data_IF_755947428663
#
_entry.id   IF_755947428663
#
_cell.length_a   1.000
_cell.length_b   1.000
_cell.length_c   1.000
_cell.angle_alpha   90.00
_cell.angle_beta   90.00
_cell.angle_gamma   90.00
#
_symmetry.space_group_name_H-M   'P 1'
#
loop_
_entity.id
_entity.type
_entity.pdbx_description
1 polymer ?
#
# COMPACT_ATOMS: atom_id res chain seq x y z
N UNK A 1 -33.23 2.07 -8.08
CA UNK A 1 -32.47 1.09 -8.72
C UNK A 1 -31.38 0.58 -7.80
N UNK A 2 -31.99 -0.80 -7.85
CA UNK A 2 -31.19 -1.88 -6.31
C UNK A 2 -30.27 -2.26 -7.03
N UNK A 3 -28.47 -2.01 -6.65
CA UNK A 3 -27.62 -2.44 -6.96
C UNK A 3 -27.70 -4.45 -6.41
N UNK A 4 -27.74 -4.90 -7.19
CA UNK A 4 -27.00 -6.35 -7.11
C UNK A 4 -25.93 -6.66 -6.16
N UNK A 5 -25.93 -6.86 -4.72
CA UNK A 5 -24.48 -6.89 -4.07
C UNK A 5 -24.22 -8.24 -4.26
N UNK A 6 -23.48 -9.06 -4.69
CA UNK A 6 -22.94 -10.36 -4.65
C UNK A 6 -21.92 -10.52 -3.47
N UNK A 7 -22.92 -10.99 -2.37
CA UNK A 7 -22.03 -11.72 -1.23
C UNK A 7 -21.64 -12.74 -1.57
N UNK A 8 -19.81 -12.36 -1.66
CA UNK A 8 -19.00 -13.03 -1.38
C UNK A 8 -18.66 -13.84 0.04
N UNK A 9 -18.88 -15.02 0.06
CA UNK A 9 -18.65 -15.53 1.31
C UNK A 9 -17.14 -16.12 1.47
N UNK A 10 -15.98 -15.28 2.41
CA UNK A 10 -15.19 -15.24 2.52
C UNK A 10 -14.61 -16.29 3.90
N UNK A 11 -13.96 -17.72 3.45
CA UNK A 11 -13.88 -18.45 4.85
C UNK A 11 -13.05 -17.61 5.77
N UNK A 12 -12.68 -18.12 7.21
CA UNK A 12 -12.00 -17.55 8.20
C UNK A 12 -10.23 -17.93 7.54
N UNK A 13 -9.90 -18.75 7.24
CA UNK A 13 -8.90 -19.12 6.56
C UNK A 13 -8.53 -18.45 5.14
N UNK A 14 -9.47 -18.06 4.36
CA UNK A 14 -8.92 -17.47 3.49
C UNK A 14 -9.14 -16.23 3.07
N UNK A 15 -9.27 -15.46 5.02
CA UNK A 15 -9.68 -14.06 4.59
C UNK A 15 -7.75 -14.17 5.90
N UNK A 16 -7.61 -14.93 6.35
CA UNK A 16 -6.73 -15.19 6.98
C UNK A 16 -5.50 -14.69 6.04
N UNK A 17 -5.57 -15.63 5.01
CA UNK A 17 -4.51 -16.10 3.84
C UNK A 17 -4.12 -14.90 3.15
N UNK A 18 -5.38 -13.90 3.14
CA UNK A 18 -5.63 -12.64 2.07
C UNK A 18 -4.74 -11.49 3.31
N UNK A 19 -4.64 -11.59 4.55
CA UNK A 19 -4.24 -10.60 5.52
C UNK A 19 -2.53 -10.97 5.14
N UNK A 20 -2.03 -12.22 5.48
CA UNK A 20 -0.70 -12.71 6.03
C UNK A 20 -0.57 -12.15 4.44
N UNK A 21 -1.14 -12.08 3.18
CA UNK A 21 -0.38 -12.01 1.93
C UNK A 21 -0.62 -9.98 1.83
N UNK A 22 -1.14 -9.58 2.74
CA UNK A 22 -1.02 -7.98 2.26
C UNK A 22 0.19 -7.69 3.35
N UNK A 23 0.69 -8.68 4.34
CA UNK A 23 1.76 -8.16 5.12
C UNK A 23 3.08 -8.44 4.15
N UNK A 24 3.03 -9.36 3.65
CA UNK A 24 4.01 -9.49 3.03
C UNK A 24 4.82 -8.55 1.73
N UNK A 25 2.94 -8.03 0.94
CA UNK A 25 3.45 -7.13 0.11
C UNK A 25 4.11 -5.69 0.90
N UNK A 26 3.36 -5.09 1.77
CA UNK A 26 3.97 -4.44 3.39
C UNK A 26 5.53 -4.28 2.97
N UNK A 27 5.99 -5.43 3.40
CA UNK A 27 7.30 -5.93 3.71
C UNK A 27 7.79 -5.27 2.08
N UNK A 28 7.42 -6.01 1.44
CA UNK A 28 8.50 -5.72 -0.36
C UNK A 28 8.03 -4.05 -0.40
N UNK A 29 7.14 -3.60 -0.36
CA UNK A 29 6.97 -1.96 -0.84
C UNK A 29 7.92 -1.16 0.29
N UNK A 30 7.56 -1.68 1.53
CA UNK A 30 8.78 -1.03 2.22
C UNK A 30 10.50 -1.02 1.60
N UNK A 31 10.63 -1.98 1.32
CA UNK A 31 12.02 -2.01 0.78
C UNK A 31 12.39 -1.26 -0.39
N UNK A 32 11.17 -1.18 -1.14
CA UNK A 32 11.57 -0.39 -2.51
C UNK A 32 11.60 1.20 -1.94
N UNK A 33 10.27 1.35 -1.09
CA UNK A 33 10.79 2.77 -0.26
C UNK A 33 12.02 3.25 -0.13
N UNK A 34 12.88 2.38 0.98
CA UNK A 34 13.99 2.35 1.20
C UNK A 34 15.02 2.57 0.32
N UNK A 35 15.03 1.61 -0.84
CA UNK A 35 15.58 2.00 -2.09
C UNK A 35 15.40 3.19 -2.81
N UNK A 36 14.46 3.38 -2.90
CA UNK A 36 14.10 4.81 -3.60
C UNK A 36 14.65 5.57 -2.98
N UNK A 37 14.52 6.24 -1.57
CA UNK A 37 15.38 7.10 -0.97
C UNK A 37 16.55 6.89 -0.54
N UNK A 38 17.34 5.69 -1.10
CA UNK A 38 18.92 6.07 -1.20
C UNK A 38 19.45 6.53 -2.06
N UNK A 39 18.46 5.83 -3.63
CA UNK A 39 18.71 6.56 -5.15
C UNK A 39 18.47 7.94 -5.33
N UNK A 40 17.52 8.28 -4.52
CA UNK A 40 17.43 10.13 -3.88
C UNK A 40 18.39 10.62 -4.33
N UNK A 41 18.85 10.32 -3.05
CA UNK A 41 19.89 10.95 -2.15
C UNK A 41 21.12 10.54 -3.17
N UNK A 42 21.83 9.34 -3.63
CA UNK A 42 22.53 9.23 -4.54
C UNK A 42 22.55 10.38 -5.62
N UNK A 43 21.35 10.00 -6.14
CA UNK A 43 21.24 11.22 -7.87
C UNK A 43 21.75 12.47 -7.16
N UNK A 44 21.29 12.94 -5.79
CA UNK A 44 21.32 14.72 -5.41
C UNK A 44 22.62 14.86 -5.08
N UNK A 45 23.53 13.95 -4.75
CA UNK A 45 24.93 13.59 -4.66
C UNK A 45 26.08 13.70 -6.13
N UNK A 46 25.40 13.16 -6.76
CA UNK A 46 26.39 13.09 -8.04
C UNK A 46 25.95 14.21 -8.73
N UNK A 47 24.92 15.10 -8.36
CA UNK A 47 24.69 16.57 -9.31
C UNK A 47 25.36 17.34 -8.85
N UNK A 48 25.65 17.93 -9.96
CA UNK A 48 27.20 19.02 -10.00
C UNK A 48 26.40 20.53 -10.11
N UNK A 49 26.95 20.91 -8.92
CA UNK A 49 26.27 22.81 -8.68
C UNK A 49 26.05 23.84 -9.50
N UNK A 50 25.13 24.51 -9.85
CA UNK A 50 25.19 25.08 -11.18
C UNK A 50 25.32 26.29 -11.43
N UNK A 51 25.38 26.85 -9.79
CA UNK A 51 25.79 28.05 -9.39
C UNK A 51 26.30 28.31 -7.73
N UNK A 52 26.98 28.62 -7.71
CA UNK A 52 27.23 29.38 -6.08
C UNK A 52 26.65 30.92 -6.17
N UNK A 53 25.35 30.78 -5.97
CA UNK A 53 25.14 32.53 -6.05
C UNK A 53 25.36 32.68 -3.96
N UNK A 54 26.38 33.26 -4.12
CA UNK A 54 27.04 33.92 -2.40
C UNK A 54 26.45 33.03 -1.44
N UNK A 55 28.07 32.67 -1.66
CA UNK A 55 28.40 32.61 -0.18
C UNK A 55 27.64 31.32 0.97
N UNK A 56 26.32 30.90 0.67
CA UNK A 56 25.51 30.57 2.20
C UNK A 56 24.83 29.50 1.18
N UNK A 57 24.37 29.48 -0.60
CA UNK A 57 23.41 28.78 -0.91
C UNK A 57 23.48 28.04 -2.26
N UNK A 58 24.31 26.69 -2.13
CA UNK A 58 24.19 26.12 -3.41
C UNK A 58 23.20 25.49 -4.13
N UNK A 59 23.32 25.90 -5.46
CA UNK A 59 22.29 25.61 -6.02
C UNK A 59 22.59 23.99 -6.85
N UNK A 60 21.60 22.87 -6.77
CA UNK A 60 21.80 22.14 -7.55
C UNK A 60 21.14 21.39 -8.71
N UNK A 61 21.58 20.88 -9.36
CA UNK A 61 20.87 20.20 -11.12
C UNK A 61 20.12 19.31 -10.58
N UNK A 62 18.78 19.21 -10.46
CA UNK A 62 18.03 18.03 -10.23
C UNK A 62 17.94 17.38 -11.62
N UNK A 63 18.81 16.58 -12.13
CA UNK A 63 18.68 15.41 -13.01
C UNK A 63 16.85 15.18 -13.61
N UNK A 64 16.71 14.85 -15.07
CA UNK A 64 15.07 14.11 -15.37
C UNK A 64 15.00 13.19 -14.45
N UNK A 65 15.88 12.25 -13.83
CA UNK A 65 15.87 11.40 -13.44
C UNK A 65 15.61 11.11 -12.11
N UNK A 66 16.18 12.34 -11.23
CA UNK A 66 15.79 12.71 -9.94
C UNK A 66 14.09 12.99 -9.94
N UNK A 67 13.66 13.36 -10.98
CA UNK A 67 11.97 13.48 -10.62
C UNK A 67 11.57 12.63 -10.75
N UNK A 68 12.15 11.52 -11.53
CA UNK A 68 10.97 10.25 -12.09
C UNK A 68 11.50 9.29 -10.62
N UNK A 69 12.20 9.51 -9.71
CA UNK A 69 12.85 8.65 -8.79
C UNK A 69 11.71 9.61 -7.78
N UNK A 70 11.75 10.62 -7.34
CA UNK A 70 10.35 11.12 -6.60
C UNK A 70 9.11 11.07 -7.00
N UNK A 71 8.53 11.00 -8.32
CA UNK A 71 7.23 10.23 -8.19
C UNK A 71 7.20 8.81 -8.14
N UNK A 72 7.88 7.94 -8.82
CA UNK A 72 7.96 6.79 -7.98
C UNK A 72 8.00 6.46 -6.29
N UNK A 73 8.93 7.05 -5.89
CA UNK A 73 8.50 7.55 -4.49
C UNK A 73 7.24 7.11 -3.59
N UNK A 74 6.66 8.74 -4.17
CA UNK A 74 5.24 9.41 -3.81
C UNK A 74 4.70 7.68 -4.81
N UNK A 75 4.40 7.16 -5.14
CA UNK A 75 3.44 6.08 -5.95
C UNK A 75 3.54 5.32 -5.03
N UNK A 76 4.87 4.82 -4.49
CA UNK A 76 5.14 3.60 -3.43
C UNK A 76 4.42 3.85 -1.97
N UNK A 77 4.85 5.06 -1.70
CA UNK A 77 3.88 5.70 -0.70
C UNK A 77 2.26 5.57 -0.97
N UNK A 78 2.25 5.73 -1.60
CA UNK A 78 0.37 6.02 -2.28
C UNK A 78 0.13 4.74 -1.88
N UNK A 79 0.61 3.56 -2.40
CA UNK A 79 0.67 1.86 -2.47
C UNK A 79 0.64 1.37 -1.44
N UNK A 80 1.28 2.14 -0.18
CA UNK A 80 1.74 1.60 0.74
C UNK A 80 0.73 1.94 2.04
N UNK A 81 -0.03 2.82 1.63
CA UNK A 81 -1.16 3.22 2.27
C UNK A 81 -2.63 2.74 2.00
N UNK A 82 -2.61 2.00 0.52
CA UNK A 82 -3.32 1.52 0.03
C UNK A 82 -3.53 -0.12 0.50
N UNK A 83 -2.86 -0.49 0.89
CA UNK A 83 -1.86 -2.47 1.42
C UNK A 83 -2.28 -2.40 2.76
N UNK A 84 -2.10 -1.47 3.71
CA UNK A 84 -2.46 -1.16 5.00
C UNK A 84 -3.84 -0.99 5.29
N UNK A 85 -4.52 -0.64 4.26
CA UNK A 85 -5.75 -0.31 4.53
C UNK A 85 -6.80 -1.81 3.74
N UNK A 86 -6.27 -2.28 2.95
CA UNK A 86 -6.37 -3.80 2.76
C UNK A 86 -6.49 -4.69 3.76
N UNK A 87 -4.92 -4.34 4.27
CA UNK A 87 -4.50 -5.24 5.41
C UNK A 87 -5.58 -5.46 6.80
N UNK A 88 -6.21 -4.34 7.05
CA UNK A 88 -6.96 -3.59 7.99
C UNK A 88 -7.99 -3.98 7.37
N UNK A 89 -8.32 -4.29 6.55
CA UNK A 89 -10.20 -5.04 5.64
C UNK A 89 -10.05 -6.23 6.14
N UNK A 90 -8.69 -6.89 5.86
CA UNK A 90 -8.66 -8.61 5.91
C UNK A 90 -8.49 -8.93 7.12
N UNK A 91 -7.48 -8.46 7.71
CA UNK A 91 -7.90 -8.60 9.67
C UNK A 91 -9.22 -8.48 10.17
N UNK A 92 -10.31 -7.71 9.81
CA UNK A 92 -11.60 -7.37 10.38
C UNK A 92 -12.28 -8.27 9.91
N UNK A 93 -12.14 -8.99 8.53
CA UNK A 93 -12.75 -10.13 7.72
C UNK A 93 -12.19 -11.54 9.02
N UNK A 94 -11.07 -11.99 8.82
CA UNK A 94 -10.54 -12.85 9.23
C UNK A 94 -11.26 -12.62 10.77
N UNK A 95 -11.43 -11.44 11.44
CA UNK A 95 -11.75 -11.84 12.57
C UNK A 95 -13.31 -12.35 13.45
N UNK A 96 -14.22 -11.13 12.39
CA UNK A 96 -15.32 -11.87 12.17
C UNK A 96 -15.72 -12.96 11.79
N UNK A 97 -15.73 -13.85 11.12
CA UNK A 97 -15.03 -15.26 10.82
C UNK A 97 -14.45 -16.32 11.07
N UNK A 98 -14.01 -15.66 12.39
CA UNK A 98 -13.34 -16.60 13.38
C UNK A 98 -13.91 -16.96 14.44
N UNK A 99 -14.90 -18.19 14.83
CA UNK A 99 -15.74 -18.67 16.17
C UNK A 99 -15.18 -18.44 17.55
N UNK A 100 -14.01 -17.83 17.77
CA UNK A 100 -13.49 -18.18 18.67
C UNK A 100 -13.57 -16.94 19.58
N UNK A 101 -13.65 -16.10 19.02
CA UNK A 101 -14.34 -15.03 19.79
C UNK A 101 -16.16 -14.51 19.96
N UNK A 102 -16.78 -15.12 19.49
CA UNK A 102 -18.27 -15.06 19.20
C UNK A 102 -18.91 -15.93 19.92
N UNK A 103 -18.47 -16.00 21.09
CA UNK A 103 -19.14 -17.37 22.30
C UNK A 103 -19.85 -18.19 21.98
N UNK A 104 -20.27 -18.43 20.94
CA UNK A 104 -20.90 -19.61 20.52
C UNK A 104 -20.61 -20.32 19.14
N UNK A 105 -20.82 -21.51 19.34
CA UNK A 105 -20.41 -23.22 18.37
C UNK A 105 -21.52 -22.57 17.39
N UNK A 106 -20.90 -21.68 16.54
CA UNK A 106 -21.68 -21.75 14.81
C UNK A 106 -20.84 -21.03 13.63
N UNK A 107 -20.47 -22.18 13.03
CA UNK A 107 -19.33 -21.42 11.67
C UNK A 107 -20.13 -20.43 11.19
N UNK A 108 -20.16 -19.00 11.83
CA UNK A 108 -20.51 -17.63 10.73
C UNK A 108 -19.83 -17.59 10.18
N UNK A 109 -20.72 -17.76 8.54
CA UNK A 109 -19.94 -17.16 7.01
C UNK A 109 -19.90 -15.58 7.62
N UNK A 110 -18.83 -15.11 6.83
CA UNK A 110 -18.79 -13.61 6.96
C UNK A 110 -19.09 -13.17 5.83
N UNK A 111 -20.60 -12.38 5.62
CA UNK A 111 -21.44 -11.96 4.34
C UNK A 111 -20.63 -10.33 3.95
N UNK A 112 -19.86 -10.66 3.11
CA UNK A 112 -19.14 -9.10 2.21
C UNK A 112 -19.86 -8.94 1.02
N UNK A 113 -19.97 -7.18 1.37
CA UNK A 113 -20.50 -6.82 0.03
C UNK A 113 -19.80 -5.77 -0.20
N UNK A 114 -19.58 -6.26 -1.76
CA UNK A 114 -18.25 -4.93 -2.48
C UNK A 114 -18.91 -4.34 -3.65
N UNK A 115 -18.68 -3.28 -3.87
CA UNK A 115 -18.93 -2.33 -4.63
C UNK A 115 -18.72 -2.90 -6.13
N UNK A 116 -19.89 -2.84 -7.15
CA UNK A 116 -18.94 -3.61 -8.53
C UNK A 116 -18.60 -1.82 -8.92
N UNK A 117 -17.44 -1.78 -9.78
CA UNK A 117 -16.48 -1.39 -10.53
C UNK A 117 -17.21 -1.47 -11.91
N UNK A 118 -18.13 -0.80 -12.10
CA UNK A 118 -18.61 -0.74 -13.59
C UNK A 118 -17.66 -0.13 -14.95
N UNK A 119 -17.08 -1.16 -14.98
CA UNK A 119 -16.79 -0.68 -16.81
C UNK A 119 -17.50 -1.32 -17.45
N UNK A 120 -17.95 0.51 -18.57
CA UNK A 120 -19.23 0.25 -19.50
C UNK A 120 -18.69 -0.20 -20.43
#
# INVERSE_FOLDING_TARGET
>A
MSQSMEHRTITANQARSEYVAKCNEIIEIELVIVFLDKAIADSLNRAEPVVAISNDITAVYASEAFWQLLDLYREACDRRLDLCAARDYAYAVWKSASPAESGGATVVDAYVSTPLSSNS
#
